data_IF_984673494517
#
_entry.id   IF_984673494517
#
_cell.length_a   1.000
_cell.length_b   1.000
_cell.length_c   1.000
_cell.angle_alpha   90.00
_cell.angle_beta   90.00
_cell.angle_gamma   90.00
#
_symmetry.space_group_name_H-M   'P 1'
#
loop_
_entity.id
_entity.type
_entity.pdbx_description
1 polymer ?
#
# COMPACT_ATOMS: atom_id res chain seq x y z
N UNK A 1 -11.60 35.03 21.84
CA UNK A 1 -10.75 34.44 21.66
C UNK A 1 -11.19 33.42 21.21
N UNK A 2 -12.72 33.31 20.82
CA UNK A 2 -13.42 32.65 19.92
C UNK A 2 -13.02 31.74 18.71
N UNK A 3 -12.85 33.18 18.05
CA UNK A 3 -12.33 33.21 16.52
C UNK A 3 -11.04 32.66 16.21
N UNK A 4 -10.16 32.34 17.03
CA UNK A 4 -8.79 31.42 17.12
C UNK A 4 -9.03 30.25 17.55
N UNK A 5 -9.68 29.76 17.96
CA UNK A 5 -10.10 28.16 17.97
C UNK A 5 -10.82 27.89 17.03
N UNK A 6 -11.72 28.56 16.15
CA UNK A 6 -12.19 28.12 15.06
C UNK A 6 -11.74 28.63 13.67
N UNK A 7 -10.89 28.89 13.47
CA UNK A 7 -9.62 28.95 12.63
C UNK A 7 -8.46 27.63 12.67
N UNK A 8 -8.54 27.17 13.72
CA UNK A 8 -7.38 26.23 13.94
C UNK A 8 -8.42 24.58 13.52
N UNK A 9 -9.67 24.79 14.09
CA UNK A 9 -10.21 23.34 13.40
C UNK A 9 -10.52 23.48 12.31
N UNK A 10 -10.72 24.44 11.51
CA UNK A 10 -10.89 24.28 10.26
C UNK A 10 -9.28 23.83 9.01
N UNK A 11 -8.26 23.72 9.79
CA UNK A 11 -6.51 23.69 9.13
C UNK A 11 -6.63 22.00 9.08
N UNK A 12 -7.42 21.42 10.19
CA UNK A 12 -7.12 19.98 10.82
C UNK A 12 -7.71 19.12 9.71
N UNK A 13 -8.94 19.71 9.53
CA UNK A 13 -10.29 18.84 8.14
C UNK A 13 -9.21 18.38 6.61
N UNK A 14 -8.11 19.09 6.72
CA UNK A 14 -7.48 18.93 5.37
C UNK A 14 -6.39 18.35 5.08
N UNK A 15 -5.93 17.28 6.59
CA UNK A 15 -4.76 16.71 7.06
C UNK A 15 -4.86 15.45 7.24
N UNK A 16 -5.96 15.04 5.65
CA UNK A 16 -6.06 12.62 5.65
C UNK A 16 -4.97 13.39 4.99
N UNK A 17 -3.35 12.93 5.38
CA UNK A 17 -2.23 12.90 4.51
C UNK A 17 -2.73 10.92 4.35
N UNK A 18 -3.43 10.54 3.61
CA UNK A 18 -3.25 9.06 2.74
C UNK A 18 -2.15 8.82 2.56
N UNK A 19 -1.37 8.25 3.49
CA UNK A 19 -0.04 7.54 3.56
C UNK A 19 -0.33 6.75 2.23
N UNK A 20 0.19 6.47 1.04
CA UNK A 20 -0.21 6.08 0.17
C UNK A 20 0.63 4.86 0.66
N UNK A 21 0.37 3.13 0.85
CA UNK A 21 1.20 2.40 1.11
C UNK A 21 1.97 2.17 0.10
N UNK A 22 3.68 1.66 0.29
CA UNK A 22 4.53 1.26 -1.22
C UNK A 22 5.08 -0.28 -0.87
N UNK A 23 4.89 -0.94 -1.93
CA UNK A 23 5.19 -2.17 -2.43
C UNK A 23 5.87 -2.87 -3.28
N UNK A 24 6.80 -3.65 -3.34
CA UNK A 24 7.22 -4.09 -4.36
C UNK A 24 6.51 -4.67 -6.34
N UNK A 25 6.72 -4.61 -6.86
CA UNK A 25 5.65 -4.92 -7.69
C UNK A 25 6.68 -5.59 -9.05
N UNK A 26 6.57 -6.24 -10.22
CA UNK A 26 7.00 -6.65 -11.27
C UNK A 26 6.74 -6.21 -12.84
N UNK A 27 6.36 -4.83 -12.49
CA UNK A 27 6.53 -3.84 -13.80
C UNK A 27 7.97 -3.80 -14.16
N UNK A 28 8.13 -4.74 -15.47
CA UNK A 28 8.84 -4.71 -16.26
C UNK A 28 10.60 -5.00 -15.60
N UNK A 29 10.34 -5.83 -14.24
CA UNK A 29 11.26 -5.80 -13.44
C UNK A 29 11.44 -7.60 -13.43
N UNK A 30 12.69 -8.43 -13.88
CA UNK A 30 12.62 -9.95 -13.99
C UNK A 30 12.49 -9.87 -12.50
N UNK A 31 12.95 -9.56 -11.65
CA UNK A 31 13.21 -9.63 -9.92
C UNK A 31 12.03 -9.42 -9.45
N UNK A 32 10.87 -9.05 -10.15
CA UNK A 32 9.76 -8.09 -8.90
C UNK A 32 10.30 -7.34 -8.11
N UNK A 33 11.11 -6.43 -8.10
CA UNK A 33 11.76 -5.91 -7.04
C UNK A 33 11.08 -3.76 -7.30
N UNK A 34 10.77 -3.73 -8.46
CA UNK A 34 9.86 -2.26 -8.89
C UNK A 34 9.23 -1.80 -7.65
N UNK A 35 9.85 -0.80 -6.67
CA UNK A 35 9.03 0.35 -5.97
C UNK A 35 8.26 0.94 -6.44
N UNK A 36 6.67 0.59 -5.94
CA UNK A 36 5.55 1.07 -6.29
C UNK A 36 4.71 2.26 -5.52
N UNK A 37 4.49 2.80 -5.38
CA UNK A 37 3.18 3.78 -4.81
C UNK A 37 1.62 3.22 -5.38
N UNK A 38 1.14 2.43 -3.78
CA UNK A 38 -0.10 2.11 -4.60
C UNK A 38 -1.14 3.03 -4.43
N UNK A 39 -2.52 2.45 -4.75
CA UNK A 39 -3.76 3.33 -4.76
C UNK A 39 -3.91 4.00 -3.13
N UNK A 40 -4.69 4.82 -2.91
CA UNK A 40 -5.44 5.19 -1.76
C UNK A 40 -6.58 3.56 -1.21
N UNK A 41 -6.96 3.09 -1.99
CA UNK A 41 -7.79 2.17 -1.78
C UNK A 41 -7.24 0.57 -1.27
N UNK A 42 -5.49 0.68 -1.75
CA UNK A 42 -5.23 -0.46 -1.59
C UNK A 42 -4.33 -0.28 -0.02
N UNK A 43 -4.49 -1.47 0.86
CA UNK A 43 -4.06 -1.74 2.30
C UNK A 43 -3.03 -2.40 2.11
N UNK A 44 -2.64 -3.14 1.31
CA UNK A 44 -1.94 -4.55 1.17
C UNK A 44 -0.97 -4.82 0.18
N UNK A 45 0.43 -4.99 0.61
CA UNK A 45 0.96 -5.91 -0.61
C UNK A 45 1.04 -7.35 -0.59
N UNK A 46 0.83 -7.26 -1.92
CA UNK A 46 0.42 -9.06 -2.09
C UNK A 46 1.53 -10.11 -2.78
N UNK A 47 1.86 -11.21 -2.34
CA UNK A 47 2.82 -11.79 -3.23
C UNK A 47 2.19 -13.06 -3.75
N UNK A 48 2.35 -13.68 -4.89
CA UNK A 48 1.72 -14.85 -5.46
C UNK A 48 3.30 -15.43 -5.45
N UNK A 49 3.29 -16.67 -5.68
CA UNK A 49 4.06 -17.45 -5.62
C UNK A 49 3.72 -19.00 -5.75
N UNK A 50 4.26 -19.65 -6.86
CA UNK A 50 3.80 -20.90 -7.26
C UNK A 50 5.40 -21.19 -8.11
N UNK A 51 4.91 -22.23 -8.28
CA UNK A 51 6.32 -23.21 -9.09
C UNK A 51 7.07 -22.31 -10.28
N UNK A 52 6.36 -21.57 -10.84
CA UNK A 52 6.81 -21.34 -11.97
C UNK A 52 6.47 -19.76 -12.14
N UNK A 53 6.19 -19.56 -10.90
CA UNK A 53 5.34 -17.74 -10.90
C UNK A 53 5.83 -16.49 -9.68
N UNK A 54 6.14 -15.72 -9.90
CA UNK A 54 6.51 -14.86 -8.77
C UNK A 54 5.70 -13.63 -9.42
N UNK A 55 4.83 -13.62 -8.56
CA UNK A 55 3.70 -12.06 -8.66
C UNK A 55 4.13 -11.39 -7.36
N UNK A 56 3.80 -9.76 -7.34
CA UNK A 56 3.66 -8.92 -6.49
C UNK A 56 2.82 -7.62 -6.74
N UNK A 57 2.45 -7.19 -5.78
CA UNK A 57 1.21 -6.26 -5.91
C UNK A 57 0.73 -5.74 -5.12
N UNK A 58 -0.01 -4.54 -5.46
CA UNK A 58 -0.76 -3.81 -4.51
C UNK A 58 -2.25 -4.71 -4.45
N UNK A 59 -2.98 -4.45 -3.62
CA UNK A 59 -4.35 -5.03 -3.20
C UNK A 59 -4.96 -4.07 -2.50
N UNK A 60 -6.22 -4.24 -2.39
CA UNK A 60 -7.39 -3.44 -1.48
C UNK A 60 -7.80 -4.34 -0.95
N UNK A 61 -7.70 -6.06 -1.01
CA UNK A 61 -8.04 -7.17 -0.32
C UNK A 61 -7.15 -8.19 -0.52
N UNK A 62 -6.99 -8.76 0.68
CA UNK A 62 -5.68 -9.89 0.70
C UNK A 62 -6.45 -11.09 1.39
N UNK A 63 -6.38 -12.09 0.70
CA UNK A 63 -7.08 -13.57 1.18
C UNK A 63 -5.86 -14.33 0.86
N UNK A 64 -5.34 -14.60 2.00
CA UNK A 64 -3.96 -15.66 2.44
C UNK A 64 -4.52 -16.90 2.12
N UNK A 65 -3.55 -17.98 1.17
CA UNK A 65 -3.45 -19.25 0.89
C UNK A 65 -1.94 -19.86 0.68
N UNK A 66 -2.46 -21.03 0.31
CA UNK A 66 -0.89 -21.66 0.10
C UNK A 66 0.27 -21.18 -0.74
N UNK A 67 -0.41 -20.03 -1.84
CA UNK A 67 0.20 -19.55 -2.76
C UNK A 67 0.47 -17.95 -2.84
N UNK A 68 -0.52 -17.64 -1.41
CA UNK A 68 -0.56 -15.99 -1.10
C UNK A 68 -0.31 -15.48 -0.06
N UNK A 69 0.54 -14.90 0.34
CA UNK A 69 0.94 -14.07 1.34
C UNK A 69 0.64 -12.17 1.35
N UNK A 70 0.27 -11.56 2.40
CA UNK A 70 -0.33 -10.74 2.35
C UNK A 70 0.60 -9.78 3.65
N UNK A 71 0.51 -8.62 3.47
CA UNK A 71 1.63 -7.93 4.12
C UNK A 71 1.18 -6.30 4.23
N UNK A 72 1.06 -5.16 5.07
CA UNK A 72 0.22 -3.73 5.08
C UNK A 72 1.38 -2.61 5.54
N UNK A 73 2.89 -3.30 5.28
CA UNK A 73 4.14 -2.05 6.09
C UNK A 73 4.63 -1.82 4.72
N UNK A 74 5.30 -0.71 4.57
CA UNK A 74 5.93 -0.32 3.26
C UNK A 74 6.57 -1.44 3.08
N UNK A 75 6.92 -1.71 1.62
CA UNK A 75 8.17 -2.78 1.11
C UNK A 75 7.83 -4.26 1.69
N UNK A 76 6.32 -4.26 2.39
CA UNK A 76 6.83 -6.28 3.22
C UNK A 76 6.96 -7.10 2.36
N UNK A 77 6.44 -7.20 0.64
CA UNK A 77 6.44 -7.96 -0.12
C UNK A 77 7.26 -8.55 -0.40
N UNK A 78 9.02 -8.52 0.56
CA UNK A 78 10.17 -8.85 -0.47
C UNK A 78 10.28 -10.47 -0.43
#
# INVERSE_FOLDING_TARGET
MKLLLSSMLLALVCTSIVQSLRCYTCDDDPKCMTQTDCSAESSFCKTITTDDTLDRGCAEKCVESYYVSCCETDLCNL
#
